data_IF_345890615946
#
_entry.id   IF_345890615946
#
_cell.length_a   1.000
_cell.length_b   1.000
_cell.length_c   1.000
_cell.angle_alpha   90.00
_cell.angle_beta   90.00
_cell.angle_gamma   90.00
#
_symmetry.space_group_name_H-M   'P 1'
#
loop_
_entity.id
_entity.type
_entity.pdbx_description
1 polymer ?
#
# COMPACT_ATOMS: atom_id res chain seq x y z
N UNK A 1 25.28 -74.95 23.82
CA UNK A 1 24.90 -75.45 22.79
C UNK A 1 24.18 -74.77 22.48
N UNK A 2 23.57 -73.61 22.33
CA UNK A 2 22.07 -72.92 22.22
C UNK A 2 21.65 -72.94 20.91
N UNK A 3 20.59 -73.64 20.22
CA UNK A 3 20.07 -73.82 19.10
C UNK A 3 19.29 -72.28 19.31
N UNK A 4 19.99 -71.53 18.19
CA UNK A 4 19.23 -70.18 18.06
C UNK A 4 17.89 -71.14 16.61
N UNK A 5 16.97 -71.18 17.19
CA UNK A 5 15.68 -71.45 16.32
C UNK A 5 15.93 -70.36 15.39
N UNK A 6 15.79 -71.33 14.12
CA UNK A 6 15.80 -70.61 12.73
C UNK A 6 14.65 -70.09 12.31
N UNK A 7 13.55 -70.15 13.01
CA UNK A 7 11.84 -69.51 12.48
C UNK A 7 11.99 -68.40 12.59
N UNK A 8 13.02 -67.70 12.47
CA UNK A 8 12.55 -65.63 12.81
C UNK A 8 12.85 -64.91 11.32
N UNK A 9 13.54 -65.59 10.69
CA UNK A 9 14.44 -64.73 9.68
C UNK A 9 13.01 -64.70 8.46
N UNK A 10 12.25 -65.24 8.42
CA UNK A 10 11.50 -65.03 7.37
C UNK A 10 10.51 -63.68 8.05
N UNK A 11 10.27 -63.39 8.97
CA UNK A 11 9.34 -62.07 9.01
C UNK A 11 10.75 -61.15 9.64
N UNK A 12 11.40 -61.07 9.56
CA UNK A 12 12.61 -59.78 9.26
C UNK A 12 12.79 -59.68 7.85
N UNK A 13 12.33 -60.85 7.24
CA UNK A 13 12.67 -60.47 5.61
C UNK A 13 11.00 -59.50 5.22
N UNK A 14 9.74 -59.95 5.85
CA UNK A 14 8.58 -59.30 5.70
C UNK A 14 8.83 -58.15 6.21
N UNK A 15 9.45 -57.96 6.96
CA UNK A 15 9.38 -56.51 8.14
C UNK A 15 10.20 -55.57 6.90
N UNK A 16 11.52 -56.26 6.88
CA UNK A 16 12.62 -55.12 5.72
C UNK A 16 11.87 -55.06 4.23
N UNK A 17 11.15 -56.01 3.32
CA UNK A 17 10.49 -55.90 2.53
C UNK A 17 9.17 -54.64 2.73
N UNK A 18 8.58 -54.59 3.71
CA UNK A 18 7.60 -53.62 3.82
C UNK A 18 8.26 -52.67 4.60
N UNK A 19 9.67 -51.99 4.92
CA UNK A 19 10.17 -51.01 5.23
C UNK A 19 10.92 -50.54 3.74
N UNK A 20 10.83 -51.40 2.42
CA UNK A 20 11.61 -51.27 1.60
C UNK A 20 10.67 -50.24 0.92
N UNK A 21 9.52 -50.78 0.71
CA UNK A 21 8.06 -50.54 -0.31
C UNK A 21 7.26 -48.75 0.79
N UNK A 22 7.38 -48.97 2.10
CA UNK A 22 7.06 -47.30 2.34
C UNK A 22 8.25 -46.59 2.16
N UNK A 23 9.91 -47.05 2.30
CA UNK A 23 10.38 -46.01 1.84
C UNK A 23 10.42 -45.52 0.29
N UNK A 24 10.16 -46.45 -0.15
CA UNK A 24 10.09 -46.69 -2.29
C UNK A 24 8.99 -45.37 -2.71
N UNK A 25 7.78 -45.43 -1.65
CA UNK A 25 6.12 -44.75 -1.55
C UNK A 25 7.06 -43.86 -1.34
N UNK A 26 7.33 -43.46 -0.18
CA UNK A 26 7.69 -41.83 0.05
C UNK A 26 8.58 -41.20 -0.73
N UNK A 27 9.87 -42.02 -1.04
CA UNK A 27 10.20 -41.46 -2.26
C UNK A 27 10.12 -40.97 -4.05
N UNK A 28 9.10 -42.04 -4.20
CA UNK A 28 8.18 -41.99 -5.06
C UNK A 28 7.55 -40.58 -5.21
N UNK A 29 6.60 -40.55 -4.17
CA UNK A 29 5.83 -39.27 -3.67
C UNK A 29 6.55 -37.89 -3.64
N UNK A 30 7.55 -37.59 -3.28
CA UNK A 30 8.40 -36.90 -3.21
C UNK A 30 8.95 -36.52 -4.82
N UNK A 31 9.68 -37.35 -5.23
CA UNK A 31 9.98 -37.24 -6.87
C UNK A 31 8.61 -36.71 -7.32
N UNK A 32 7.37 -37.24 -7.30
CA UNK A 32 6.35 -36.66 -7.84
C UNK A 32 5.95 -35.75 -7.55
N UNK A 33 5.84 -35.36 -6.23
CA UNK A 33 5.79 -33.98 -5.94
C UNK A 33 6.97 -32.52 -6.45
N UNK A 34 7.92 -33.04 -6.26
CA UNK A 34 9.14 -32.25 -7.20
C UNK A 34 8.78 -31.90 -8.60
N UNK A 35 7.98 -33.37 -9.38
CA UNK A 35 8.45 -33.45 -10.68
C UNK A 35 6.77 -32.61 -11.33
N UNK A 36 5.54 -33.00 -10.96
CA UNK A 36 4.20 -32.70 -11.35
C UNK A 36 3.86 -31.73 -10.36
N UNK A 37 3.79 -31.44 -9.42
CA UNK A 37 3.13 -30.51 -8.15
C UNK A 37 3.70 -29.13 -7.92
N UNK A 38 4.97 -29.02 -8.26
CA UNK A 38 5.86 -27.63 -7.97
C UNK A 38 5.23 -26.39 -8.76
N UNK A 39 4.59 -26.69 -10.35
CA UNK A 39 4.05 -25.54 -10.76
C UNK A 39 3.09 -25.49 -9.97
N UNK A 40 2.15 -26.18 -9.70
CA UNK A 40 1.31 -25.52 -8.88
C UNK A 40 1.42 -25.22 -7.46
N UNK A 41 2.26 -25.92 -6.69
CA UNK A 41 2.41 -25.35 -5.31
C UNK A 41 3.02 -23.95 -5.24
N UNK A 42 3.99 -24.24 -6.39
CA UNK A 42 4.42 -22.56 -6.23
C UNK A 42 3.37 -21.47 -6.39
N UNK A 43 2.54 -21.49 -7.41
CA UNK A 43 1.41 -21.18 -8.29
C UNK A 43 0.52 -20.73 -7.00
N UNK A 44 -0.25 -21.68 -6.08
CA UNK A 44 -0.05 -21.09 -5.04
C UNK A 44 -0.04 -20.60 -3.18
N UNK A 45 1.49 -20.45 -3.80
CA UNK A 45 2.31 -19.89 -2.80
C UNK A 45 2.04 -18.43 -3.06
N UNK A 46 2.43 -18.60 -4.39
CA UNK A 46 2.25 -17.01 -4.95
C UNK A 46 1.28 -16.78 -5.15
N UNK A 47 0.46 -17.09 -5.63
CA UNK A 47 -1.38 -16.40 -4.99
C UNK A 47 -1.33 -16.12 -3.66
N UNK A 48 -0.98 -16.49 -2.36
CA UNK A 48 -1.06 -16.59 -1.03
C UNK A 48 -0.03 -15.20 -0.65
N UNK A 49 0.93 -14.86 -1.10
CA UNK A 49 1.92 -14.34 -0.79
C UNK A 49 2.26 -13.07 -1.69
N UNK A 50 1.94 -12.81 -3.47
CA UNK A 50 2.03 -11.95 -4.35
C UNK A 50 1.08 -10.83 -4.39
N UNK A 51 1.44 -9.73 -4.55
CA UNK A 51 0.30 -8.78 -4.18
C UNK A 51 1.17 -7.90 -5.51
N UNK A 52 0.11 -7.50 -6.38
CA UNK A 52 -0.03 -5.92 -6.89
C UNK A 52 -0.14 -4.56 -5.83
N UNK A 53 0.95 -4.19 -5.59
CA UNK A 53 1.13 -2.63 -5.06
C UNK A 53 0.71 -1.23 -5.93
N UNK A 54 -0.13 -0.22 -6.16
CA UNK A 54 -0.20 0.57 -6.65
C UNK A 54 0.53 1.51 -6.47
N UNK A 55 1.62 2.44 -6.79
CA UNK A 55 2.66 3.45 -6.47
C UNK A 55 2.03 4.58 -6.97
N UNK A 56 1.55 5.71 -6.11
CA UNK A 56 0.33 6.68 -7.06
C UNK A 56 1.59 7.41 -7.60
N UNK A 57 0.80 8.14 -8.79
CA UNK A 57 2.07 9.16 -9.48
C UNK A 57 1.66 10.60 -9.21
N UNK A 58 2.72 11.15 -9.34
CA UNK A 58 2.74 12.87 -8.80
C UNK A 58 1.93 13.48 -9.86
N UNK A 59 0.87 14.40 -9.61
CA UNK A 59 0.03 15.13 -10.27
C UNK A 59 0.71 16.74 -10.97
N UNK A 60 1.05 16.52 -12.40
CA UNK A 60 1.67 17.64 -12.76
C UNK A 60 1.79 18.85 -12.08
N UNK A 61 2.60 20.09 -12.09
CA UNK A 61 2.39 21.11 -11.31
C UNK A 61 1.43 21.83 -12.46
N UNK A 62 1.01 23.24 -11.74
CA UNK A 62 0.41 24.70 -12.80
C UNK A 62 1.12 25.75 -11.87
N UNK A 63 1.22 26.70 -13.11
CA UNK A 63 2.68 27.65 -13.09
C UNK A 63 1.81 28.81 -13.51
N UNK A 64 2.42 29.88 -13.07
CA UNK A 64 2.01 31.31 -14.02
C UNK A 64 3.13 30.95 -15.20
N UNK A 65 3.22 31.86 -15.96
CA UNK A 65 3.86 33.00 -17.44
C UNK A 65 5.58 32.75 -16.76
N UNK A 66 6.00 33.12 -15.45
CA UNK A 66 6.77 32.86 -14.91
C UNK A 66 7.59 31.85 -14.37
N UNK A 67 6.20 30.74 -13.76
CA UNK A 67 7.27 29.59 -13.46
C UNK A 67 6.93 29.47 -12.36
N UNK A 68 6.22 30.32 -11.43
CA UNK A 68 5.56 30.69 -9.81
C UNK A 68 4.26 29.43 -10.03
N UNK A 69 4.87 28.69 -8.85
CA UNK A 69 3.50 27.52 -8.56
C UNK A 69 2.58 28.14 -8.02
N UNK A 70 1.37 27.59 -9.08
CA UNK A 70 0.20 27.92 -8.50
C UNK A 70 -0.53 26.73 -7.77
N UNK A 71 -0.64 25.90 -8.25
CA UNK A 71 -1.08 24.14 -7.85
C UNK A 71 0.29 23.26 -7.59
N UNK A 72 0.47 22.54 -6.63
CA UNK A 72 2.02 21.89 -6.28
C UNK A 72 1.16 20.61 -5.40
N UNK A 73 2.46 19.44 -5.57
CA UNK A 73 1.61 18.26 -4.87
C UNK A 73 2.90 18.08 -3.91
N UNK A 74 2.66 18.01 -2.61
CA UNK A 74 3.60 17.67 -1.80
C UNK A 74 3.34 16.07 -1.32
N UNK A 75 4.06 15.59 -0.84
CA UNK A 75 4.44 13.74 -0.35
C UNK A 75 3.22 14.24 0.89
N UNK A 76 2.49 13.19 0.86
CA UNK A 76 1.59 12.47 2.28
C UNK A 76 1.74 11.36 2.51
N UNK A 77 1.36 10.86 3.77
CA UNK A 77 0.79 9.79 3.86
C UNK A 77 -0.65 9.35 3.93
N UNK A 78 -0.97 7.79 3.57
CA UNK A 78 -2.20 7.51 4.19
C UNK A 78 -2.28 6.24 5.17
N UNK A 79 -2.83 6.10 5.87
CA UNK A 79 -2.79 5.66 7.64
C UNK A 79 -3.96 4.65 7.29
N UNK A 80 -4.14 2.92 7.38
CA UNK A 80 -4.75 2.82 7.27
C UNK A 80 -5.05 1.44 7.99
N UNK A 81 -5.87 0.61 8.28
CA UNK A 81 -6.11 -0.82 9.23
C UNK A 81 -6.68 -1.74 8.54
N UNK A 82 -6.26 -3.02 8.44
CA UNK A 82 -7.39 -4.11 8.41
C UNK A 82 -7.84 -4.83 9.59
N UNK A 83 -8.91 -4.00 10.04
CA UNK A 83 -9.67 -4.51 11.37
C UNK A 83 -9.53 -6.36 11.81
N UNK A 84 -9.00 -7.26 10.71
CA UNK A 84 -9.44 -8.16 10.69
C UNK A 84 -7.92 -8.62 11.39
N UNK A 85 -7.04 -8.13 10.84
CA UNK A 85 -5.46 -8.60 11.47
C UNK A 85 -5.14 -7.40 12.25
N UNK A 86 -5.52 -6.50 12.85
CA UNK A 86 -5.06 -5.77 13.59
C UNK A 86 -5.28 -6.45 15.27
N UNK A 87 -4.79 -6.40 15.72
CA UNK A 87 -4.14 -6.76 17.04
C UNK A 87 -4.28 -5.46 18.24
N UNK A 88 -5.77 -5.37 18.21
CA UNK A 88 -6.23 -4.39 19.11
C UNK A 88 -6.06 -4.31 20.89
N UNK A 89 -5.41 -4.71 21.43
CA UNK A 89 -4.60 -5.02 22.77
C UNK A 89 -2.96 -4.62 22.40
N UNK A 90 -2.48 -4.31 21.47
CA UNK A 90 -1.12 -3.19 21.30
C UNK A 90 -1.07 -2.34 21.86
N UNK A 91 -0.19 -1.86 22.95
CA UNK A 91 -0.09 -0.82 23.51
C UNK A 91 0.07 0.62 23.05
N UNK A 92 1.07 0.26 21.87
CA UNK A 92 1.18 1.49 20.41
C UNK A 92 0.04 1.62 19.85
N UNK A 93 -1.49 1.01 20.15
CA UNK A 93 -2.72 1.92 19.30
C UNK A 93 -2.61 3.34 20.25
N UNK A 94 -2.51 3.46 21.06
CA UNK A 94 -2.75 4.71 22.18
C UNK A 94 -1.99 5.56 21.84
N UNK A 95 -0.81 5.32 21.44
CA UNK A 95 0.21 6.12 21.22
C UNK A 95 -0.14 6.66 19.32
N UNK A 96 -0.42 5.93 18.71
CA UNK A 96 -0.56 5.90 17.11
C UNK A 96 -1.61 6.70 17.24
N UNK A 97 -2.38 6.66 18.05
CA UNK A 97 -4.16 7.64 18.17
C UNK A 97 -3.19 9.02 18.58
N UNK A 98 -3.04 9.04 19.41
CA UNK A 98 -2.41 10.28 19.80
C UNK A 98 -1.36 11.19 18.94
N UNK A 99 -0.41 10.32 18.12
CA UNK A 99 0.49 11.19 16.64
C UNK A 99 -0.65 11.23 16.40
N UNK A 100 -1.79 10.54 15.98
CA UNK A 100 -2.87 11.21 14.68
C UNK A 100 -3.43 12.49 14.98
N UNK A 101 -3.66 12.83 16.27
CA UNK A 101 -4.75 13.67 17.11
C UNK A 101 -5.80 12.88 17.02
N UNK A 102 -6.13 11.55 17.20
CA UNK A 102 -7.23 11.03 17.55
C UNK A 102 -7.81 10.64 18.74
N UNK A 103 -8.80 10.59 19.38
CA UNK A 103 -9.21 10.17 20.56
C UNK A 103 -8.85 8.28 20.76
N UNK A 104 -7.96 8.04 21.90
CA UNK A 104 -7.89 6.39 21.01
C UNK A 104 -8.76 5.75 21.32
N UNK A 105 -10.14 5.95 22.04
CA UNK A 105 -11.19 5.19 22.79
C UNK A 105 -11.90 5.00 21.19
N UNK A 106 -12.33 6.34 20.69
CA UNK A 106 -12.88 6.44 18.94
C UNK A 106 -11.88 5.73 17.94
N UNK A 107 -11.08 5.70 18.12
CA UNK A 107 -9.95 5.07 17.01
C UNK A 107 -9.93 3.17 17.25
N UNK A 108 -10.33 3.00 18.72
CA UNK A 108 -10.75 1.43 18.88
C UNK A 108 -12.25 1.53 19.21
N UNK A 109 -13.00 1.91 19.21
CA UNK A 109 -14.78 1.76 18.54
C UNK A 109 -14.47 1.36 17.40
N UNK A 110 -13.69 2.13 16.51
CA UNK A 110 -13.88 1.95 14.63
C UNK A 110 -13.47 0.71 14.22
N UNK A 111 -12.09 0.88 14.95
CA UNK A 111 -11.36 -0.63 14.63
C UNK A 111 -12.50 -2.06 14.88
N UNK A 112 -13.46 -2.03 16.17
CA UNK A 112 -14.15 -2.66 16.88
C UNK A 112 -15.46 -2.98 15.85
N UNK A 113 -16.10 -1.91 14.76
CA UNK A 113 -17.15 -1.75 14.60
C UNK A 113 -17.55 -2.90 13.92
N UNK A 114 -17.04 -2.92 12.60
CA UNK A 114 -17.10 -4.40 11.79
C UNK A 114 -15.45 -4.67 11.89
N UNK A 115 -15.79 -6.11 12.34
CA UNK A 115 -14.56 -7.11 12.54
C UNK A 115 -14.41 -8.09 11.42
N UNK A 116 -15.48 -7.81 10.66
CA UNK A 116 -15.47 -8.57 8.94
C UNK A 116 -14.67 -7.65 7.84
N UNK A 117 -14.41 -6.21 8.04
CA UNK A 117 -13.75 -5.42 7.24
C UNK A 117 -12.42 -5.36 7.47
N UNK A 118 -12.24 -5.67 6.05
CA UNK A 118 -10.19 -5.71 5.52
C UNK A 118 -9.55 -4.39 5.61
N UNK A 119 -10.75 -3.03 5.03
CA UNK A 119 -10.02 -1.99 4.83
C UNK A 119 -10.65 -0.65 6.29
N UNK A 120 -10.36 0.04 6.45
CA UNK A 120 -10.67 1.20 7.02
C UNK A 120 -9.78 2.09 7.20
N UNK A 121 -9.77 3.25 6.82
CA UNK A 121 -9.29 4.36 6.63
C UNK A 121 -8.99 4.62 8.17
N UNK A 122 -7.63 5.00 8.69
CA UNK A 122 -7.66 5.77 10.12
C UNK A 122 -7.57 7.22 10.00
N UNK A 123 -6.74 7.50 9.24
CA UNK A 123 -6.32 9.09 8.79
C UNK A 123 -5.71 9.32 7.33
N UNK A 124 -5.88 10.00 6.56
CA UNK A 124 -5.30 10.59 5.14
C UNK A 124 -4.65 11.92 5.40
N UNK A 125 -3.81 12.01 4.30
CA UNK A 125 -2.83 13.22 4.17
C UNK A 125 -1.98 13.81 5.68
N UNK A 126 -1.69 12.81 6.06
CA UNK A 126 -0.40 12.48 7.08
C UNK A 126 1.00 13.28 6.81
N UNK A 127 1.61 13.94 7.68
CA UNK A 127 3.21 14.54 7.17
C UNK A 127 3.70 12.83 6.90
N UNK A 128 4.61 13.21 6.14
CA UNK A 128 5.73 11.95 6.35
C UNK A 128 6.83 11.52 8.01
N UNK A 129 6.75 12.63 8.30
CA UNK A 129 7.60 12.59 9.64
C UNK A 129 6.86 11.75 10.63
N UNK A 130 5.71 11.87 10.54
CA UNK A 130 4.27 11.11 11.73
C UNK A 130 4.00 9.76 10.85
N UNK A 131 4.11 9.89 9.68
CA UNK A 131 3.65 8.45 8.85
C UNK A 131 5.17 7.78 9.49
N UNK A 132 6.03 7.91 9.19
CA UNK A 132 7.51 7.09 9.33
C UNK A 132 7.47 6.74 10.90
N UNK A 133 6.72 7.58 11.59
CA UNK A 133 6.69 6.97 13.37
C UNK A 133 5.76 6.21 13.49
N UNK A 134 4.95 6.24 12.67
CA UNK A 134 3.68 5.33 12.94
C UNK A 134 4.00 3.71 12.35
N UNK A 135 5.09 3.88 11.03
CA UNK A 135 5.22 2.21 10.63
C UNK A 135 6.46 2.16 11.52
N UNK A 136 7.10 2.83 12.27
CA UNK A 136 8.12 2.09 13.27
C UNK A 136 7.32 1.31 14.56
N UNK A 137 6.19 2.00 15.26
CA UNK A 137 5.77 1.44 15.82
C UNK A 137 5.36 -0.29 15.34
N UNK A 138 5.35 -0.41 14.23
CA UNK A 138 5.32 -2.07 14.16
C UNK A 138 3.91 -2.66 14.36
N UNK A 139 2.66 -2.17 14.23
CA UNK A 139 1.36 -2.54 14.74
C UNK A 139 1.08 -3.00 13.41
N UNK A 140 0.68 -4.96 14.03
CA UNK A 140 -0.09 -5.70 12.97
C UNK A 140 -1.63 -5.12 12.68
N UNK A 141 -1.23 -5.22 11.30
CA UNK A 141 -2.79 -4.89 10.47
C UNK A 141 -2.56 -3.21 10.55
N UNK A 142 -1.72 -2.32 10.82
CA UNK A 142 -1.84 -1.32 10.11
C UNK A 142 -0.82 -1.01 9.07
N UNK A 143 -1.37 -0.44 8.40
CA UNK A 143 0.10 0.25 6.62
C UNK A 143 -0.29 2.06 6.59
N UNK A 144 0.94 1.97 6.05
CA UNK A 144 1.25 3.57 6.01
C UNK A 144 1.56 3.05 4.45
N UNK A 145 0.62 3.95 3.48
CA UNK A 145 1.21 4.28 2.32
C UNK A 145 0.71 5.71 1.72
N UNK A 146 2.12 5.85 0.73
CA UNK A 146 2.45 6.92 0.02
C UNK A 146 1.20 7.50 -0.67
N UNK A 147 1.19 8.64 -0.32
CA UNK A 147 -0.06 9.29 -1.02
C UNK A 147 0.49 10.99 -1.53
N UNK A 148 -0.04 11.66 -2.11
CA UNK A 148 0.40 13.22 -2.42
C UNK A 148 -0.99 14.41 -1.62
N UNK A 149 -0.93 15.23 -1.47
CA UNK A 149 -1.85 16.16 -1.52
C UNK A 149 -1.25 17.35 -2.24
N UNK A 150 -2.64 18.13 -3.04
CA UNK A 150 -2.94 19.38 -3.37
C UNK A 150 -2.47 20.13 -2.77
N UNK A 151 -1.99 21.42 -2.57
CA UNK A 151 -1.71 22.97 -2.11
C UNK A 151 -1.66 23.73 -2.88
N UNK A 152 -1.87 24.83 -2.90
CA UNK A 152 -2.56 26.12 -3.83
C UNK A 152 -1.67 27.69 -2.78
N UNK A 153 -0.51 27.69 -3.30
CA UNK A 153 -0.04 28.44 -2.56
C UNK A 153 -0.44 30.09 -2.58
N UNK A 154 -1.21 30.84 -3.94
CA UNK A 154 -1.66 31.26 -4.54
C UNK A 154 -3.50 31.44 -4.05
N UNK A 155 -4.04 30.33 -2.97
CA UNK A 155 -5.45 30.37 -3.52
C UNK A 155 -6.19 31.36 -3.46
N UNK A 156 -6.09 32.14 -2.61
CA UNK A 156 -7.39 33.56 -2.35
C UNK A 156 -7.04 34.19 -3.56
N UNK A 157 -5.89 33.74 -4.19
CA UNK A 157 -5.81 34.93 -6.06
C UNK A 157 -6.72 34.24 -6.68
N UNK A 158 -6.35 32.79 -6.96
CA UNK A 158 -6.48 32.04 -8.31
C UNK A 158 -7.40 30.63 -8.04
N UNK A 159 -8.29 30.75 -7.09
CA UNK A 159 -9.02 29.73 -6.82
C UNK A 159 -9.97 29.48 -7.43
N UNK A 160 -10.51 30.57 -8.01
CA UNK A 160 -11.76 30.53 -9.16
C UNK A 160 -11.31 30.33 -10.64
N UNK A 161 -9.50 30.55 -10.48
CA UNK A 161 -9.23 29.93 -12.10
C UNK A 161 -8.99 28.67 -11.70
N UNK A 162 -8.01 28.16 -10.68
CA UNK A 162 -7.08 26.83 -10.79
C UNK A 162 -8.02 25.60 -10.28
N UNK A 163 -9.00 26.31 -9.48
CA UNK A 163 -10.10 25.51 -8.94
C UNK A 163 -9.12 24.45 -7.80
N UNK A 164 -9.82 23.23 -7.55
CA UNK A 164 -8.99 22.12 -6.56
C UNK A 164 -9.52 20.85 -6.80
N UNK A 165 -8.96 19.87 -6.31
CA UNK A 165 -9.04 18.59 -6.49
C UNK A 165 -9.60 17.98 -4.73
N UNK A 166 -10.41 17.17 -5.25
CA UNK A 166 -10.44 15.97 -3.78
C UNK A 166 -9.42 15.40 -3.05
N UNK A 167 -9.69 14.94 -1.52
CA UNK A 167 -8.49 13.91 -1.32
C UNK A 167 -8.06 12.88 -2.40
N UNK A 168 -8.44 12.57 -3.04
CA UNK A 168 -8.11 11.43 -4.14
C UNK A 168 -6.82 11.88 -5.39
N UNK A 169 -6.97 13.65 -5.14
CA UNK A 169 -6.44 13.97 -6.15
C UNK A 169 -6.95 14.46 -7.51
N UNK A 170 -8.44 14.27 -7.71
CA UNK A 170 -9.11 14.37 -8.82
C UNK A 170 -9.74 15.45 -8.86
N UNK A 171 -9.63 16.54 -10.15
CA UNK A 171 -9.84 17.84 -10.25
C UNK A 171 -11.76 17.92 -10.22
N UNK A 172 -11.99 19.11 -9.57
CA UNK A 172 -13.39 19.05 -8.86
C UNK A 172 -13.80 20.44 -9.51
N UNK A 173 -12.87 21.48 -9.70
CA UNK A 173 -13.16 22.86 -10.53
C UNK A 173 -12.21 23.34 -11.18
N UNK A 174 -12.73 23.81 -12.17
CA UNK A 174 -11.66 24.97 -12.55
C UNK A 174 -10.61 24.26 -13.61
N UNK A 175 -9.27 24.81 -13.64
CA UNK A 175 -8.22 23.96 -14.19
C UNK A 175 -7.64 22.52 -13.69
N UNK A 176 -7.64 22.65 -12.61
CA UNK A 176 -7.97 21.20 -12.57
C UNK A 176 -8.76 20.00 -12.82
N UNK A 177 -9.94 20.47 -12.88
CA UNK A 177 -11.03 19.68 -13.46
C UNK A 177 -11.06 19.35 -15.15
N UNK A 178 -10.76 20.93 -15.69
CA UNK A 178 -10.43 20.79 -17.21
C UNK A 178 -9.46 19.94 -17.91
N UNK A 179 -8.55 19.81 -16.92
CA UNK A 179 -6.94 19.34 -17.34
C UNK A 179 -6.51 17.71 -16.82
N UNK A 180 -7.17 17.71 -15.63
CA UNK A 180 -7.82 16.64 -15.00
C UNK A 180 -6.94 15.44 -15.28
N UNK A 181 -7.03 14.54 -17.06
CA UNK A 181 -6.65 13.58 -18.06
C UNK A 181 -5.07 13.71 -17.82
N UNK A 182 -4.31 15.12 -18.16
CA UNK A 182 -3.18 15.54 -18.33
C UNK A 182 -2.59 15.75 -16.95
N UNK A 183 -3.12 16.43 -15.78
CA UNK A 183 -2.39 16.64 -14.59
C UNK A 183 -2.26 15.40 -13.50
N UNK A 184 -2.91 14.65 -14.04
CA UNK A 184 -3.35 13.30 -12.85
C UNK A 184 -2.00 12.35 -13.11
N UNK A 185 -1.59 11.71 -14.34
CA UNK A 185 -0.43 11.31 -14.32
C UNK A 185 -1.14 9.92 -14.71
N UNK A 186 -0.17 8.65 -14.31
CA UNK A 186 -0.81 7.30 -14.56
C UNK A 186 0.27 6.80 -13.22
N UNK A 187 -0.71 5.97 -12.07
CA UNK A 187 -0.22 4.96 -11.60
C UNK A 187 0.48 4.02 -11.96
N UNK A 188 1.54 4.22 -10.63
CA UNK A 188 2.74 2.27 -11.56
C UNK A 188 2.00 1.21 -10.58
N UNK A 189 2.25 0.31 -10.89
CA UNK A 189 2.02 -1.11 -10.63
C UNK A 189 3.33 -1.71 -10.16
N UNK A 190 3.74 -2.13 -9.60
CA UNK A 190 4.44 -3.21 -8.50
C UNK A 190 4.13 -4.49 -8.28
N UNK A 191 4.96 -5.38 -8.41
CA UNK A 191 4.50 -6.79 -7.77
C UNK A 191 5.43 -6.65 -6.27
N UNK A 192 4.85 -7.33 -5.37
CA UNK A 192 5.62 -7.04 -4.34
C UNK A 192 5.49 -8.54 -3.60
N UNK A 193 6.43 -9.04 -2.80
CA UNK A 193 6.41 -10.50 -1.72
C UNK A 193 5.64 -9.65 -0.66
N UNK A 194 4.60 -10.40 0.19
CA UNK A 194 3.82 -9.89 1.41
C UNK A 194 4.04 -10.88 2.45
N UNK A 195 4.66 -10.86 3.34
CA UNK A 195 4.34 -11.79 4.63
C UNK A 195 3.00 -11.92 5.27
N UNK A 196 2.65 -12.80 6.20
CA UNK A 196 1.83 -13.47 6.49
C UNK A 196 1.15 -11.88 7.21
N UNK A 197 1.68 -11.03 7.79
CA UNK A 197 1.32 -9.68 8.51
C UNK A 197 1.43 -8.78 7.58
N UNK A 198 1.28 -9.11 5.75
CA UNK A 198 0.60 -8.19 5.29
C UNK A 198 1.92 -7.37 4.63
N UNK A 199 3.54 -6.94 5.86
CA UNK A 199 4.28 -6.03 4.76
C UNK A 199 5.15 -6.47 3.92
N UNK A 200 5.29 -5.78 3.09
CA UNK A 200 6.23 -6.10 1.62
C UNK A 200 7.67 -6.58 2.33
N UNK A 201 7.94 -7.30 1.86
CA UNK A 201 9.36 -8.33 2.03
C UNK A 201 10.55 -7.74 1.26
N UNK A 202 9.84 -7.80 0.08
CA UNK A 202 10.87 -7.71 -1.04
C UNK A 202 9.92 -7.17 -2.40
N UNK A 203 10.65 -5.91 -3.05
CA UNK A 203 10.20 -5.98 -4.54
C UNK A 203 10.29 -6.82 -5.63
N UNK A 204 9.81 -7.65 -6.22
CA UNK A 204 10.38 -8.31 -7.24
C UNK A 204 10.04 -7.90 -8.62
N UNK A 205 8.61 -6.77 -8.95
CA UNK A 205 8.84 -6.69 -10.86
C UNK A 205 7.88 -5.31 -10.19
N UNK A 206 9.21 -4.32 -10.96
CA UNK A 206 7.96 -3.22 -11.89
C UNK A 206 6.95 -3.73 -12.78
N UNK A 207 5.82 -3.84 -12.30
CA UNK A 207 4.94 -4.33 -13.68
C UNK A 207 4.69 -3.10 -14.83
N UNK A 208 4.67 -1.89 -14.42
CA UNK A 208 4.40 -0.93 -14.81
C UNK A 208 5.29 0.61 -14.01
N UNK A 209 5.89 1.63 -14.17
CA UNK A 209 6.14 2.65 -13.85
C UNK A 209 5.40 3.95 -13.55
N UNK A 210 4.99 4.17 -12.66
CA UNK A 210 4.23 5.57 -12.26
C UNK A 210 4.48 6.53 -13.45
N UNK A 211 4.10 7.22 -13.99
CA UNK A 211 4.39 8.12 -14.73
C UNK A 211 3.54 9.59 -14.64
N UNK A 212 4.38 10.39 -13.74
CA UNK A 212 4.07 12.04 -12.87
C UNK A 212 2.83 12.53 -14.72
N UNK A 213 1.84 13.08 -14.00
CA UNK A 213 1.09 13.92 -14.92
C UNK A 213 2.09 15.34 -15.58
N UNK A 214 1.64 15.78 -16.96
CA UNK A 214 2.51 16.69 -17.29
C UNK A 214 1.90 18.11 -16.60
N UNK A 215 3.47 19.11 -16.54
CA UNK A 215 3.29 20.21 -16.11
C UNK A 215 2.09 21.50 -17.14
N UNK A 216 1.40 22.33 -16.37
CA UNK A 216 0.78 23.37 -17.16
C UNK A 216 0.83 24.84 -16.52
N UNK A 217 1.40 25.18 -17.74
CA UNK A 217 2.30 26.40 -17.33
C UNK A 217 1.18 27.48 -18.29
N UNK A 218 0.76 28.73 -17.43
CA UNK A 218 -0.71 29.28 -17.83
C UNK A 218 0.12 30.62 -18.73
N UNK A 219 -0.93 31.08 -19.35
CA UNK A 219 -0.52 32.79 -19.57
C UNK A 219 -0.68 33.88 -18.76
N UNK A 220 -1.17 33.59 -17.43
CA UNK A 220 -1.46 34.69 -16.03
C UNK A 220 -0.14 34.99 -15.87
N UNK A 221 0.11 36.78 -15.20
CA UNK A 221 0.98 36.50 -14.27
C UNK A 221 0.44 36.97 -12.98
N UNK A 222 0.91 35.81 -11.96
CA UNK A 222 0.37 36.32 -10.55
C UNK A 222 0.56 37.35 -10.14
N UNK A 223 1.32 38.41 -9.75
CA UNK A 223 1.65 39.54 -9.54
C UNK A 223 0.72 40.72 -10.02
N UNK A 224 -0.16 40.17 -11.38
CA UNK A 224 -0.87 40.92 -11.96
C UNK A 224 -2.40 40.67 -10.88
N UNK A 225 -2.39 39.28 -11.44
CA UNK A 225 -3.53 38.91 -10.72
C UNK A 225 -3.62 39.49 -9.31
N UNK A 226 -2.48 39.48 -8.37
CA UNK A 226 -2.83 39.29 -6.84
C UNK A 226 -3.15 41.23 -6.87
N UNK A 227 -2.42 42.18 -7.56
CA UNK A 227 -2.71 43.62 -8.24
C UNK A 227 -4.40 43.63 -7.95
N UNK A 228 -5.03 42.85 -9.05
CA UNK A 228 -6.62 42.96 -9.41
C UNK A 228 -7.32 42.71 -8.44
N UNK A 229 -6.69 41.65 -7.65
CA UNK A 229 -7.74 41.04 -7.07
C UNK A 229 -7.68 41.77 -5.31
N UNK A 230 -6.73 42.71 -5.00
CA UNK A 230 -6.63 43.43 -4.22
C UNK A 230 -7.44 44.98 -4.55
N UNK A 231 -7.18 45.41 -5.38
CA UNK A 231 -7.79 46.66 -6.14
C UNK A 231 -9.34 46.34 -6.17
N UNK A 232 -9.76 44.99 -6.39
CA UNK A 232 -11.30 44.65 -6.57
C UNK A 232 -12.05 44.79 -5.56
N UNK A 233 -11.29 43.98 -4.08
CA UNK A 233 -11.49 43.65 -2.75
C UNK A 233 -11.23 44.79 -1.92
N UNK A 234 -10.44 46.27 -2.13
CA UNK A 234 -10.86 47.26 -1.79
C UNK A 234 -11.73 48.25 -2.40
N UNK A 235 -12.38 47.99 -3.53
CA UNK A 235 -13.60 48.76 -4.21
C UNK A 235 -14.91 48.57 -3.56
#
# INVERSE_FOLDING_TARGET
>A
LVQIHAAGSWRLWIVGFLLVLVSGGILFKMVSLYTSEQAFLQKQGDARSLRTRLTPAHRGLITDRNGEPLAVSAPVATIWADPKETDLQNPNIALMARLLDLSPQELLGDLKSDPKRRFLYIKRQVTPEVAQRIDELNIRGIHVDRSFKRFYPAAEVTTHLVGFTNVDGEGQEGLELAFNEVLRGEPGRSLVLQDRKGRTVKHLQNLQQAMPGEDLALSIDLRLQYLAYRELKDA
#
